data_IF_752756749081
#
_entry.id   IF_752756749081
#
_cell.length_a   1.000
_cell.length_b   1.000
_cell.length_c   1.000
_cell.angle_alpha   90.00
_cell.angle_beta   90.00
_cell.angle_gamma   90.00
#
_symmetry.space_group_name_H-M   'P 1'
#
loop_
_entity.id
_entity.type
_entity.pdbx_description
1 polymer ?
#
# COMPACT_ATOMS: atom_id res chain seq x y z
N UNK A 1 13.92 -4.05 -26.98
CA UNK A 1 14.52 -3.21 -25.58
C UNK A 1 13.57 -2.70 -24.50
N UNK A 2 13.21 -2.95 -23.67
CA UNK A 2 12.50 -2.92 -22.19
C UNK A 2 11.25 -2.07 -22.90
N UNK A 3 10.11 -2.02 -22.58
CA UNK A 3 8.71 -1.68 -21.63
C UNK A 3 8.52 -2.49 -20.69
N UNK A 4 9.63 -1.50 -19.65
CA UNK A 4 9.07 -1.41 -18.27
C UNK A 4 7.31 -0.92 -18.16
N UNK A 5 6.38 -1.91 -17.90
CA UNK A 5 5.12 -1.81 -17.25
C UNK A 5 4.90 -0.94 -16.75
N UNK A 6 5.39 -0.12 -16.01
CA UNK A 6 5.34 1.11 -15.42
C UNK A 6 4.05 1.10 -14.20
N UNK A 7 3.25 0.15 -13.74
CA UNK A 7 2.20 0.22 -13.32
C UNK A 7 2.72 -0.82 -12.30
N UNK A 8 3.86 -0.78 -11.34
CA UNK A 8 4.12 -1.29 -9.86
C UNK A 8 2.78 -0.23 -9.28
N UNK A 9 1.84 -0.56 -8.95
CA UNK A 9 1.20 0.56 -8.04
C UNK A 9 1.85 0.79 -7.13
N UNK A 10 1.11 2.04 -6.03
CA UNK A 10 1.56 2.57 -5.18
C UNK A 10 1.55 1.61 -3.81
N UNK A 11 0.35 0.63 -4.18
CA UNK A 11 -0.16 -0.51 -3.57
C UNK A 11 0.36 -1.61 -3.36
N UNK A 12 0.83 -2.22 -4.68
CA UNK A 12 1.92 -3.34 -5.23
C UNK A 12 3.56 -2.74 -4.23
N UNK A 13 3.97 -1.61 -4.11
CA UNK A 13 4.61 -1.31 -3.38
C UNK A 13 4.74 -1.64 -1.57
N UNK A 14 3.59 -0.74 -1.33
CA UNK A 14 3.01 -1.05 0.00
C UNK A 14 2.97 -2.46 0.44
N UNK A 15 2.25 -3.29 -0.66
CA UNK A 15 2.19 -4.97 -0.08
C UNK A 15 3.64 -5.70 -0.27
N UNK A 16 4.52 -5.17 -0.83
CA UNK A 16 5.89 -5.97 -1.16
C UNK A 16 6.27 -5.30 -0.12
N UNK A 17 6.61 -4.27 0.60
CA UNK A 17 6.91 -3.78 2.03
C UNK A 17 7.18 -4.56 2.71
N UNK A 18 5.62 -4.48 3.05
CA UNK A 18 4.46 -5.14 4.07
C UNK A 18 4.93 -7.08 4.20
N UNK A 19 5.24 -7.30 3.27
CA UNK A 19 5.39 -8.79 3.46
C UNK A 19 7.01 -9.13 3.59
N UNK A 20 7.82 -8.51 2.70
CA UNK A 20 9.22 -8.06 3.50
C UNK A 20 9.64 -8.08 4.91
N UNK A 21 8.32 -7.01 5.78
CA UNK A 21 8.84 -7.31 7.23
C UNK A 21 8.01 -8.50 7.40
N UNK A 22 6.94 -8.81 7.96
CA UNK A 22 6.21 -10.46 8.04
C UNK A 22 7.21 -11.74 7.55
N UNK A 23 8.00 -11.34 6.31
CA UNK A 23 8.81 -12.62 5.96
C UNK A 23 10.11 -12.53 6.84
N UNK A 24 10.86 -11.65 7.26
CA UNK A 24 12.14 -11.72 7.80
C UNK A 24 12.06 -12.60 9.02
N UNK A 25 13.01 -13.45 8.97
CA UNK A 25 13.31 -14.56 10.10
C UNK A 25 14.27 -13.81 11.21
N UNK A 26 13.25 -13.74 12.37
CA UNK A 26 13.82 -13.76 13.77
C UNK A 26 15.50 -13.67 14.05
N UNK A 27 15.91 -14.45 13.09
CA UNK A 27 17.36 -14.83 13.02
C UNK A 27 18.31 -14.05 12.50
N UNK A 28 17.55 -13.13 11.60
CA UNK A 28 17.96 -12.23 11.15
C UNK A 28 17.84 -10.14 11.09
N UNK A 29 18.68 -9.54 11.62
CA UNK A 29 18.44 -7.95 12.07
C UNK A 29 17.27 -7.77 11.22
N UNK A 30 16.04 -7.17 11.76
CA UNK A 30 15.29 -6.81 11.28
C UNK A 30 15.37 -5.60 10.32
N UNK A 31 15.07 -5.45 9.38
CA UNK A 31 15.78 -4.49 8.35
C UNK A 31 14.71 -3.34 9.01
N UNK A 32 15.06 -1.83 9.01
CA UNK A 32 14.26 -0.43 9.53
C UNK A 32 13.00 -0.43 8.69
N UNK A 33 12.16 -0.43 9.11
CA UNK A 33 11.09 0.33 8.81
C UNK A 33 11.29 1.37 7.73
N UNK A 34 12.65 2.01 7.67
CA UNK A 34 13.05 3.35 6.89
C UNK A 34 13.23 3.11 5.56
N UNK A 35 14.37 1.52 5.91
CA UNK A 35 15.52 1.40 4.88
C UNK A 35 14.23 0.40 4.29
N UNK A 36 13.53 -0.67 4.30
CA UNK A 36 12.61 -1.16 3.28
C UNK A 36 11.55 -0.28 2.69
N UNK A 37 10.88 0.92 3.48
CA UNK A 37 10.24 2.46 2.64
C UNK A 37 11.30 2.80 1.35
N UNK A 38 12.59 3.04 1.82
CA UNK A 38 13.05 3.65 0.56
C UNK A 38 13.64 2.19 -0.37
N UNK A 39 13.62 0.94 -0.11
CA UNK A 39 13.96 -0.37 -1.24
C UNK A 39 12.39 0.18 -2.12
N UNK A 40 11.20 -0.01 -1.51
CA UNK A 40 10.27 0.24 -2.25
C UNK A 40 9.84 1.64 -2.73
N UNK A 41 10.56 2.94 -2.51
CA UNK A 41 10.45 4.11 -2.92
C UNK A 41 9.10 4.34 -2.51
N UNK A 42 8.94 4.57 -1.42
CA UNK A 42 7.41 5.13 -0.17
C UNK A 42 8.39 5.66 0.71
N UNK A 43 7.32 6.26 1.25
CA UNK A 43 7.72 7.21 2.55
C UNK A 43 7.24 5.95 3.64
N UNK A 44 8.25 6.36 4.65
CA UNK A 44 7.90 5.54 5.55
C UNK A 44 6.96 5.87 6.54
N UNK A 45 6.30 7.34 6.44
CA UNK A 45 5.12 7.61 6.94
C UNK A 45 3.88 6.33 6.60
N UNK A 46 4.31 6.04 5.17
CA UNK A 46 2.81 5.85 4.62
C UNK A 46 3.28 3.93 4.54
N UNK A 47 4.46 3.67 5.00
CA UNK A 47 5.00 2.27 5.67
C UNK A 47 3.99 1.84 6.53
N UNK A 48 4.43 2.98 7.28
CA UNK A 48 3.87 2.95 9.23
C UNK A 48 2.99 3.12 9.38
N UNK A 49 2.13 3.46 8.33
CA UNK A 49 0.78 3.51 7.98
C UNK A 49 0.12 2.11 8.01
N UNK A 50 0.94 1.67 7.10
CA UNK A 50 0.33 0.41 6.02
C UNK A 50 0.42 -0.48 7.46
N UNK A 51 1.45 -0.61 8.23
CA UNK A 51 1.80 -1.85 9.20
C UNK A 51 0.64 -1.24 10.11
N UNK A 52 -0.02 -0.16 10.45
CA UNK A 52 -0.98 -0.06 11.73
C UNK A 52 -2.09 -0.80 11.15
N UNK A 53 -2.29 -0.70 10.03
CA UNK A 53 -3.55 -0.87 9.22
C UNK A 53 -3.53 -2.38 9.23
N UNK A 54 -2.71 -2.99 8.96
CA UNK A 54 -2.28 -4.25 8.59
C UNK A 54 -2.61 -4.24 7.10
N UNK A 55 -2.14 -3.40 6.18
CA UNK A 55 -2.53 -3.26 4.59
C UNK A 55 -2.80 -1.55 4.16
N UNK A 56 -2.69 -1.58 2.90
CA UNK A 56 -1.96 -0.86 2.35
C UNK A 56 -3.74 0.35 2.83
N UNK A 57 -3.93 1.63 2.64
CA UNK A 57 -5.04 2.57 3.08
C UNK A 57 -5.59 2.76 1.80
N UNK A 58 -6.74 2.50 1.92
CA UNK A 58 -7.81 3.03 0.85
C UNK A 58 -7.80 4.35 0.67
N UNK A 59 -7.69 5.18 -1.11
CA UNK A 59 -7.81 6.15 -1.21
C UNK A 59 -8.71 6.81 -0.46
N UNK A 60 -8.46 8.22 -0.35
CA UNK A 60 -9.63 9.31 -0.04
C UNK A 60 -10.56 9.29 -0.64
N UNK A 61 -10.21 9.28 -2.03
CA UNK A 61 -10.96 9.43 -3.09
C UNK A 61 -12.14 8.20 -3.14
N UNK A 62 -12.04 6.89 -2.69
CA UNK A 62 -12.64 6.08 -3.03
C UNK A 62 -14.72 6.27 -1.94
N UNK A 63 -14.60 7.67 -2.18
CA UNK A 63 -15.87 7.99 -1.69
C UNK A 63 -17.07 7.48 -2.51
N UNK A 64 -17.26 6.06 -1.97
CA UNK A 64 -18.47 5.17 -2.56
C UNK A 64 -19.64 5.67 -2.33
N UNK A 65 -19.89 6.53 -3.50
CA UNK A 65 -20.80 7.09 -4.23
C UNK A 65 -21.93 6.18 -3.69
N UNK A 66 -22.67 6.46 -2.29
CA UNK A 66 -24.14 5.93 -2.05
C UNK A 66 -24.92 6.46 -3.04
N UNK A 67 -25.11 5.72 -4.05
CA UNK A 67 -26.49 6.26 -4.78
C UNK A 67 -27.23 5.35 -4.12
N UNK A 68 -28.07 6.71 -3.58
CA UNK A 68 -29.21 6.48 -2.75
C UNK A 68 -29.16 8.14 -3.62
N UNK A 69 -30.06 7.67 -4.98
CA UNK A 69 -31.41 8.51 -5.36
C UNK A 69 -31.62 7.47 -6.92
N UNK A 70 -32.64 6.46 -6.10
CA UNK A 70 -34.00 6.23 -7.00
C UNK A 70 -34.66 7.23 -6.51
N UNK A 71 -34.52 8.40 -6.89
CA UNK A 71 -35.43 9.68 -7.23
C UNK A 71 -36.49 9.11 -8.40
N UNK A 72 -37.37 8.97 -7.74
CA UNK A 72 -38.93 8.62 -8.48
C UNK A 72 -38.94 9.68 -9.92
N UNK A 73 -39.14 8.57 -10.79
CA UNK A 73 -39.59 8.86 -12.38
C UNK A 73 -40.45 7.96 -12.79
N UNK A 74 -41.76 8.93 -12.64
CA UNK A 74 -43.29 8.18 -13.57
C UNK A 74 -43.95 6.57 -12.75
#
# INVERSE_FOLDING_TARGET
MTKYSDHNTRHDAINNALQTLKGTPSRFKIPSTRSIARDYDISEATLRRAIKNDGPLPHPGCAKILTNHEEEQL
#
